data_IF_242499288806
#
_entry.id   IF_242499288806
#
_cell.length_a   1.000
_cell.length_b   1.000
_cell.length_c   1.000
_cell.angle_alpha   90.00
_cell.angle_beta   90.00
_cell.angle_gamma   90.00
#
_symmetry.space_group_name_H-M   'P 1'
#
loop_
_entity.id
_entity.type
_entity.pdbx_description
1 polymer ?
#
# COMPACT_ATOMS: atom_id res chain seq x y z
N UNK A 1 -58.34 -36.22 38.33
CA UNK A 1 -57.29 -35.44 37.64
C UNK A 1 -55.88 -36.38 37.75
N UNK A 2 -55.95 -35.67 36.17
CA UNK A 2 -54.68 -36.17 35.64
C UNK A 2 -53.60 -35.67 35.05
N UNK A 3 -52.75 -35.47 35.59
CA UNK A 3 -51.37 -34.80 35.27
C UNK A 3 -50.77 -35.36 34.29
N UNK A 4 -50.60 -34.63 33.03
CA UNK A 4 -49.47 -34.71 31.88
C UNK A 4 -48.17 -34.18 32.46
N UNK A 5 -47.22 -34.91 32.28
CA UNK A 5 -45.83 -34.96 32.61
C UNK A 5 -45.66 -34.24 30.97
N UNK A 6 -45.30 -32.87 30.46
CA UNK A 6 -44.73 -33.01 29.17
C UNK A 6 -43.18 -32.97 29.45
N UNK A 7 -43.10 -33.84 28.54
CA UNK A 7 -41.23 -34.19 28.68
C UNK A 7 -40.53 -33.13 27.57
N UNK A 8 -40.15 -32.02 27.93
CA UNK A 8 -39.18 -31.03 27.47
C UNK A 8 -37.89 -31.81 26.47
N UNK A 9 -37.64 -32.48 25.47
CA UNK A 9 -36.34 -32.48 25.00
C UNK A 9 -35.52 -31.17 24.43
N UNK A 10 -34.89 -30.85 25.11
CA UNK A 10 -32.91 -29.76 24.60
C UNK A 10 -32.55 -30.80 23.87
N UNK A 11 -32.95 -30.07 22.30
CA UNK A 11 -31.88 -30.62 21.17
C UNK A 11 -30.77 -29.72 21.60
N UNK A 12 -29.71 -30.70 21.51
CA UNK A 12 -28.02 -30.30 21.57
C UNK A 12 -27.77 -29.80 19.89
N UNK A 13 -27.85 -28.31 19.99
CA UNK A 13 -26.55 -28.28 18.38
C UNK A 13 -25.30 -28.28 18.41
N UNK A 14 -24.91 -28.93 17.56
CA UNK A 14 -23.43 -29.17 16.99
C UNK A 14 -23.18 -28.23 17.13
N UNK A 15 -22.01 -27.26 17.98
CA UNK A 15 -21.15 -26.38 17.80
C UNK A 15 -20.11 -27.28 16.56
N UNK A 16 -20.21 -25.86 15.48
CA UNK A 16 -19.37 -26.28 14.35
C UNK A 16 -17.98 -24.82 15.05
N UNK A 17 -16.65 -25.35 14.77
CA UNK A 17 -15.64 -25.28 15.00
C UNK A 17 -15.24 -23.86 14.00
N UNK A 18 -15.40 -22.56 14.65
CA UNK A 18 -15.15 -21.50 13.64
C UNK A 18 -13.93 -21.95 12.48
N UNK A 19 -14.20 -21.80 11.22
CA UNK A 19 -13.10 -22.09 10.36
C UNK A 19 -12.21 -20.50 10.54
N UNK A 20 -10.97 -21.20 10.49
CA UNK A 20 -9.87 -19.92 10.65
C UNK A 20 -9.69 -19.75 9.28
N UNK A 21 -10.29 -17.80 9.06
CA UNK A 21 -10.69 -17.44 7.95
C UNK A 21 -8.85 -17.48 7.11
N UNK A 22 -9.15 -17.69 6.42
CA UNK A 22 -7.67 -17.93 4.82
C UNK A 22 -7.07 -16.49 4.76
N UNK A 23 -5.49 -16.49 5.65
CA UNK A 23 -4.90 -15.84 5.65
C UNK A 23 -3.69 -15.55 4.53
N UNK A 24 -4.71 -14.22 3.71
CA UNK A 24 -4.15 -13.67 2.28
C UNK A 24 -2.70 -13.43 2.76
N UNK A 25 -1.72 -13.48 2.22
CA UNK A 25 -0.37 -12.49 2.11
C UNK A 25 -0.08 -11.12 1.71
N UNK A 26 -1.29 -10.56 1.58
CA UNK A 26 -1.75 -10.20 0.84
C UNK A 26 -2.39 -8.64 1.48
N UNK A 27 -2.21 -6.99 0.92
CA UNK A 27 -2.97 -6.06 1.71
C UNK A 27 -2.42 -5.21 1.90
N UNK A 28 -2.74 -4.13 2.87
CA UNK A 28 -2.02 -3.29 3.12
C UNK A 28 -1.38 -2.25 4.06
N UNK A 29 -0.28 -2.17 4.15
CA UNK A 29 0.57 -0.93 5.24
C UNK A 29 0.80 -0.01 4.58
N UNK A 30 0.24 1.34 6.13
CA UNK A 30 0.37 2.54 6.24
C UNK A 30 1.42 3.51 7.63
N UNK A 31 2.59 4.30 7.17
CA UNK A 31 2.75 4.49 8.16
C UNK A 31 3.25 5.82 7.58
N UNK A 32 3.03 7.13 8.84
CA UNK A 32 4.39 8.04 8.79
C UNK A 32 5.28 8.29 8.81
N UNK A 33 6.12 8.02 7.80
CA UNK A 33 7.67 7.76 8.17
C UNK A 33 8.49 9.27 8.85
N UNK A 34 9.76 8.52 9.28
CA UNK A 34 10.90 9.39 10.05
C UNK A 34 11.36 10.54 9.00
N UNK A 35 11.53 10.02 7.87
CA UNK A 35 12.07 10.98 6.99
C UNK A 35 11.21 10.62 5.52
N UNK A 36 10.54 11.22 4.45
CA UNK A 36 10.26 11.04 3.33
C UNK A 36 10.47 12.29 2.41
N UNK A 37 10.59 11.87 0.86
CA UNK A 37 10.79 12.93 0.04
C UNK A 37 10.18 12.43 -0.93
N UNK A 38 9.03 13.34 -2.06
CA UNK A 38 9.30 12.74 -3.22
C UNK A 38 10.29 14.05 -4.20
N UNK A 39 10.26 13.50 -5.60
CA UNK A 39 11.26 14.52 -6.78
C UNK A 39 10.46 14.11 -8.19
N UNK A 40 10.21 14.77 -8.82
CA UNK A 40 9.90 15.31 -10.44
C UNK A 40 9.74 16.43 -10.80
N UNK A 41 10.60 16.25 -12.25
CA UNK A 41 10.17 17.59 -12.93
C UNK A 41 8.87 18.46 -12.80
N UNK A 42 7.68 17.56 -13.11
CA UNK A 42 6.29 17.94 -12.93
C UNK A 42 6.16 18.90 -11.27
N UNK A 43 6.89 18.09 -10.83
CA UNK A 43 6.63 18.93 -9.07
C UNK A 43 7.12 19.78 -8.94
N UNK A 44 7.72 20.78 -9.69
CA UNK A 44 8.46 21.67 -9.82
C UNK A 44 10.40 21.37 -9.02
N UNK A 45 10.65 22.73 -8.79
CA UNK A 45 12.40 22.98 -8.50
C UNK A 45 11.91 22.10 -6.96
N UNK A 46 12.87 21.01 -6.42
CA UNK A 46 13.27 20.22 -5.25
C UNK A 46 12.08 19.14 -4.91
N UNK A 47 12.72 18.78 -4.02
CA UNK A 47 11.91 17.47 -3.20
C UNK A 47 10.58 18.23 -2.52
N UNK A 48 9.41 17.64 -2.07
CA UNK A 48 8.51 17.64 -1.51
C UNK A 48 8.60 16.55 -0.45
N UNK A 49 8.78 17.21 0.61
CA UNK A 49 8.06 15.81 1.95
C UNK A 49 7.11 15.39 2.07
N UNK A 50 6.66 14.16 2.18
CA UNK A 50 5.71 12.95 2.58
C UNK A 50 5.17 12.85 3.86
N UNK A 51 4.19 13.09 3.99
CA UNK A 51 3.25 12.52 5.40
C UNK A 51 2.90 11.41 5.63
N UNK A 52 3.38 10.46 4.74
CA UNK A 52 2.88 9.27 4.88
C UNK A 52 2.91 8.55 3.37
N UNK A 53 3.48 6.99 4.05
CA UNK A 53 4.13 5.94 2.97
C UNK A 53 3.20 4.85 2.98
N UNK A 54 2.80 4.09 1.90
CA UNK A 54 1.91 3.02 1.60
C UNK A 54 2.53 2.02 0.92
N UNK A 55 2.34 0.86 1.42
CA UNK A 55 2.93 -0.39 0.29
C UNK A 55 1.37 -0.89 0.52
N UNK A 56 1.15 -1.62 -0.66
CA UNK A 56 0.05 -2.29 -0.89
C UNK A 56 0.54 -3.49 -2.60
N UNK A 57 0.16 -4.65 -2.06
CA UNK A 57 0.35 -6.00 -2.32
C UNK A 57 -1.25 -6.51 -2.63
N UNK A 58 -1.86 -6.83 -4.15
CA UNK A 58 -2.84 -7.76 -4.04
C UNK A 58 -2.95 -8.90 -4.50
N UNK A 59 -1.95 -9.12 -5.37
CA UNK A 59 -1.13 -9.84 -6.17
C UNK A 59 0.36 -10.74 -5.57
N UNK A 60 0.34 -11.89 -5.93
CA UNK A 60 2.19 -12.52 -5.61
C UNK A 60 2.45 -11.49 -7.12
N UNK A 61 4.44 -11.49 -6.19
CA UNK A 61 5.26 -10.70 -7.41
C UNK A 61 4.24 -9.55 -8.07
N UNK A 62 3.51 -8.55 -7.34
CA UNK A 62 3.92 -7.28 -7.79
C UNK A 62 3.10 -6.44 -6.92
N UNK A 63 3.69 -5.10 -6.36
CA UNK A 63 3.98 -4.36 -5.05
C UNK A 63 3.80 -2.74 -5.87
N UNK A 64 2.59 -1.78 -4.68
CA UNK A 64 2.41 -0.89 -5.13
C UNK A 64 2.90 -0.15 -4.06
N UNK A 65 3.86 0.86 -4.39
CA UNK A 65 4.46 2.13 -3.25
C UNK A 65 4.32 3.36 -3.73
N UNK A 66 3.29 4.08 -2.24
CA UNK A 66 2.86 5.62 -2.68
C UNK A 66 3.50 6.31 -1.91
N UNK A 67 3.65 7.16 -2.19
CA UNK A 67 4.07 8.70 -1.04
C UNK A 67 3.17 9.28 -1.07
N UNK A 68 2.71 9.92 0.07
CA UNK A 68 1.91 11.02 -0.26
C UNK A 68 1.92 12.41 0.69
N UNK A 69 2.25 13.27 -0.03
CA UNK A 69 2.35 15.28 0.77
C UNK A 69 1.29 15.01 1.64
N UNK A 70 1.84 16.03 2.67
CA UNK A 70 1.07 17.19 2.87
C UNK A 70 0.56 17.97 2.08
N UNK A 71 -0.79 18.95 2.69
CA UNK A 71 -1.10 19.77 1.95
C UNK A 71 -0.28 21.12 1.83
N UNK A 72 0.24 21.34 0.66
CA UNK A 72 0.41 22.30 0.32
C UNK A 72 -0.19 23.66 1.06
N UNK A 73 0.50 25.14 0.90
CA UNK A 73 -0.04 26.34 1.12
C UNK A 73 -1.60 26.47 0.65
N UNK A 74 -2.00 25.70 -0.98
CA UNK A 74 -2.95 25.88 -1.54
C UNK A 74 -3.57 25.04 -1.24
N UNK A 75 -3.81 24.16 0.07
CA UNK A 75 -4.17 22.88 0.62
C UNK A 75 -4.40 21.54 -0.60
N UNK A 76 -3.13 21.51 -1.16
CA UNK A 76 -2.87 20.90 -2.31
C UNK A 76 -2.01 19.57 -1.57
N UNK A 77 -2.69 18.05 -1.56
CA UNK A 77 -1.55 17.24 -1.62
C UNK A 77 -1.02 16.47 -2.90
N UNK A 78 0.08 15.70 -2.80
CA UNK A 78 0.33 14.88 -4.53
C UNK A 78 0.63 13.47 -3.74
N UNK A 79 0.49 12.43 -4.51
CA UNK A 79 0.24 11.21 -4.59
C UNK A 79 1.10 10.93 -5.59
N UNK A 80 2.24 10.06 -4.84
CA UNK A 80 3.21 9.57 -6.13
C UNK A 80 3.13 8.25 -5.87
N UNK A 81 3.03 7.02 -6.74
CA UNK A 81 2.72 5.64 -6.66
C UNK A 81 3.79 4.78 -7.87
N UNK A 82 4.24 4.11 -7.58
CA UNK A 82 5.19 3.08 -8.47
C UNK A 82 4.51 1.83 -8.21
N UNK A 83 4.79 1.34 -9.47
CA UNK A 83 3.78 -0.08 -9.62
C UNK A 83 5.17 -1.02 -9.63
N UNK A 84 5.56 -1.74 -9.29
CA UNK A 84 6.24 -2.64 -9.70
C UNK A 84 6.38 -4.08 -9.35
N UNK A 85 7.18 -4.87 -9.62
CA UNK A 85 7.30 -6.60 -10.03
C UNK A 85 8.42 -6.94 -9.55
N UNK A 86 7.47 -8.01 -7.99
CA UNK A 86 8.83 -8.48 -7.18
C UNK A 86 9.22 -9.71 -7.94
N UNK A 87 10.62 -10.27 -8.09
CA UNK A 87 11.29 -11.23 -8.62
C UNK A 87 10.46 -12.33 -8.16
N UNK A 88 10.28 -13.80 -8.32
CA UNK A 88 10.05 -14.85 -7.69
C UNK A 88 8.47 -14.84 -7.33
N UNK A 89 8.06 -13.85 -7.55
CA UNK A 89 6.56 -14.06 -7.37
C UNK A 89 6.54 -14.03 -5.51
N UNK A 90 7.10 -13.01 -5.00
CA UNK A 90 7.37 -13.06 -3.49
C UNK A 90 6.63 -11.78 -2.74
N UNK A 91 6.34 -11.85 -1.78
CA UNK A 91 5.52 -11.32 -0.80
C UNK A 91 5.94 -10.18 0.01
N UNK A 92 6.47 -8.84 -0.20
CA UNK A 92 7.25 -8.01 0.45
C UNK A 92 6.50 -7.63 1.25
N UNK A 93 5.46 -8.07 2.10
CA UNK A 93 4.13 -7.91 3.58
C UNK A 93 3.76 -8.77 4.07
N UNK A 94 4.24 -9.20 5.46
CA UNK A 94 3.87 -10.28 6.32
C UNK A 94 1.97 -9.90 6.69
N UNK A 95 1.22 -10.63 6.62
CA UNK A 95 -0.13 -10.12 6.24
C UNK A 95 -0.97 -11.44 7.59
N UNK A 96 -1.29 -10.93 8.69
CA UNK A 96 -2.02 -11.42 10.17
C UNK A 96 -2.59 -10.60 10.91
N UNK A 97 -3.86 -11.17 10.72
CA UNK A 97 -4.94 -10.82 11.72
C UNK A 97 -5.47 -9.79 10.80
N UNK A 98 -5.76 -9.37 9.87
CA UNK A 98 -6.04 -8.22 9.30
C UNK A 98 -4.85 -6.99 8.89
N UNK A 99 -3.96 -7.16 9.42
CA UNK A 99 -2.84 -6.35 9.89
C UNK A 99 -1.62 -6.26 8.94
N UNK A 100 -0.85 -6.04 7.66
CA UNK A 100 0.01 -6.05 7.05
C UNK A 100 1.33 -5.48 8.13
N UNK A 101 2.19 -5.63 7.57
CA UNK A 101 3.64 -5.06 7.97
C UNK A 101 4.86 -5.67 6.81
N UNK A 102 5.58 -4.86 6.35
CA UNK A 102 6.83 -4.58 5.84
C UNK A 102 7.48 -5.99 6.32
N UNK A 103 7.85 -6.90 4.90
CA UNK A 103 8.47 -8.01 5.89
C UNK A 103 9.92 -7.45 5.92
N UNK A 104 10.89 -8.37 6.77
CA UNK A 104 12.48 -8.14 7.45
C UNK A 104 12.91 -8.33 6.45
N UNK A 105 12.75 -9.10 5.23
CA UNK A 105 13.59 -9.48 3.78
C UNK A 105 13.92 -8.13 2.95
N UNK A 106 14.96 -8.17 2.10
CA UNK A 106 15.34 -7.22 1.02
C UNK A 106 13.97 -7.06 -0.11
N UNK A 107 13.65 -6.89 -0.75
CA UNK A 107 13.05 -6.64 -1.80
C UNK A 107 13.52 -5.82 -3.14
N UNK A 108 13.87 -5.98 -3.95
CA UNK A 108 14.11 -5.30 -5.43
C UNK A 108 12.77 -5.69 -6.13
N UNK A 109 11.60 -4.67 -6.45
CA UNK A 109 10.89 -4.29 -7.08
C UNK A 109 11.31 -3.87 -8.91
N UNK A 110 11.38 -4.12 -9.95
CA UNK A 110 10.85 -3.68 -10.98
C UNK A 110 10.19 -3.12 -11.62
N UNK A 111 9.99 -2.01 -11.75
CA UNK A 111 9.43 -0.73 -11.69
C UNK A 111 8.18 -0.85 -13.26
N UNK A 112 6.82 -1.22 -13.59
CA UNK A 112 6.42 -0.74 -14.90
C UNK A 112 5.36 0.25 -15.02
N UNK A 113 5.24 0.57 -13.79
CA UNK A 113 4.53 1.99 -14.02
C UNK A 113 4.50 2.65 -12.99
N UNK A 114 4.39 3.89 -13.35
CA UNK A 114 4.11 5.31 -12.29
C UNK A 114 2.71 5.98 -12.77
N UNK A 115 1.95 6.10 -11.42
CA UNK A 115 1.15 7.23 -11.21
C UNK A 115 1.24 8.68 -10.48
N UNK A 116 0.64 9.82 -10.96
CA UNK A 116 0.94 11.16 -10.03
C UNK A 116 -0.66 11.51 -10.15
N UNK A 117 -1.02 12.06 -8.95
CA UNK A 117 -2.51 13.02 -8.80
C UNK A 117 -2.08 13.76 -7.78
N UNK A 118 -3.17 14.75 -7.97
CA UNK A 118 -3.16 16.26 -6.72
C UNK A 118 -4.56 15.92 -6.34
N UNK A 119 -4.08 16.55 -5.18
CA UNK A 119 -5.75 15.93 -3.94
C UNK A 119 -5.95 17.92 -3.25
N UNK A 120 -7.13 17.53 -3.10
CA UNK A 120 -8.12 18.78 -1.97
C UNK A 120 -7.30 17.89 -0.29
N UNK A 121 -7.45 18.72 0.50
CA UNK A 121 -7.45 18.92 2.04
C UNK A 121 -8.65 17.32 2.27
N UNK A 122 -9.29 17.18 1.62
CA UNK A 122 -10.40 16.06 1.85
C UNK A 122 -10.23 14.58 1.10
N UNK A 123 -9.23 14.42 0.57
CA UNK A 123 -8.61 13.58 -0.72
C UNK A 123 -9.50 13.29 -1.91
N UNK A 124 -10.05 14.49 -1.88
CA UNK A 124 -11.00 14.15 -3.20
C UNK A 124 -9.75 14.59 -4.63
N UNK A 125 -9.88 13.83 -5.69
CA UNK A 125 -9.06 14.38 -6.65
C UNK A 125 -9.07 16.02 -7.34
N UNK A 126 -8.50 16.44 -7.36
CA UNK A 126 -8.43 17.72 -8.39
C UNK A 126 -8.76 17.59 -10.04
N UNK A 127 -8.00 16.15 -10.43
CA UNK A 127 -8.53 16.05 -11.56
C UNK A 127 -8.28 14.45 -11.64
N UNK A 128 -8.33 14.19 -12.51
CA UNK A 128 -7.97 12.54 -12.97
C UNK A 128 -6.31 12.22 -12.67
N UNK A 129 -6.42 11.22 -11.80
CA UNK A 129 -4.60 11.07 -11.97
C UNK A 129 -4.02 10.78 -12.87
N UNK A 130 -2.99 11.11 -13.66
CA UNK A 130 -2.42 10.34 -14.32
C UNK A 130 -1.40 9.72 -14.45
N UNK A 131 -1.04 8.96 -15.31
CA UNK A 131 -0.48 7.56 -15.41
C UNK A 131 0.63 6.87 -16.60
N UNK A 132 1.46 6.42 -15.77
CA UNK A 132 2.86 6.45 -17.66
C UNK A 132 3.85 5.09 -17.05
N UNK A 133 3.39 4.38 -18.39
CA UNK A 133 4.58 3.55 -18.06
C UNK A 133 5.71 3.75 -18.09
N UNK A 134 6.70 2.95 -17.02
CA UNK A 134 8.16 3.53 -16.66
C UNK A 134 9.15 2.49 -16.18
N UNK A 135 10.25 2.80 -16.33
CA UNK A 135 11.21 1.93 -16.04
C UNK A 135 12.05 2.24 -15.01
N UNK A 136 12.16 1.82 -14.17
CA UNK A 136 13.20 1.65 -13.11
C UNK A 136 12.89 0.61 -11.86
N UNK A 137 13.33 0.93 -10.78
CA UNK A 137 13.20 -0.32 -9.58
C UNK A 137 13.25 0.60 -8.35
N UNK A 138 12.39 -0.25 -7.23
CA UNK A 138 11.93 0.19 -5.96
C UNK A 138 13.18 -0.50 -5.36
N UNK A 139 13.63 -0.28 -4.23
CA UNK A 139 13.28 -1.23 -2.79
C UNK A 139 13.02 -1.01 -1.64
N UNK A 140 12.63 -2.09 -1.04
CA UNK A 140 12.36 -2.45 0.28
C UNK A 140 13.59 -3.03 1.25
N UNK A 141 14.26 -2.49 1.76
CA UNK A 141 15.54 -2.85 2.39
C UNK A 141 15.23 -1.91 4.56
N UNK A 142 15.38 -2.76 5.05
CA UNK A 142 15.62 -2.15 6.35
C UNK A 142 14.92 -1.22 6.96
N UNK A 143 13.76 -0.75 6.67
CA UNK A 143 12.68 0.32 7.24
C UNK A 143 12.46 1.19 6.01
N UNK A 144 13.29 1.10 4.95
CA UNK A 144 13.54 1.78 4.23
C UNK A 144 12.46 1.49 2.71
N UNK A 145 12.06 2.60 1.91
CA UNK A 145 11.97 2.61 0.56
C UNK A 145 12.32 3.22 -0.11
N UNK A 146 12.71 2.64 -1.40
CA UNK A 146 13.48 3.92 -2.61
C UNK A 146 13.71 3.44 -3.60
N UNK A 147 12.58 4.63 -4.52
CA UNK A 147 12.15 4.48 -5.67
C UNK A 147 13.05 5.34 -6.56
N UNK A 148 13.23 5.13 -7.80
CA UNK A 148 13.25 5.58 -8.84
C UNK A 148 13.18 5.23 -9.93
N UNK A 149 12.42 6.04 -11.24
CA UNK A 149 12.12 5.48 -12.56
C UNK A 149 12.04 6.87 -13.60
N UNK A 150 12.20 6.19 -14.71
CA UNK A 150 11.97 7.36 -15.94
C UNK A 150 10.56 6.95 -17.05
N UNK A 151 9.77 7.76 -16.86
CA UNK A 151 8.65 7.63 -17.87
C UNK A 151 8.61 7.69 -19.12
N UNK A 152 7.99 7.43 -20.00
CA UNK A 152 8.05 7.65 -21.38
C UNK A 152 8.11 8.24 -22.31
N UNK A 153 8.01 9.41 -21.41
CA UNK A 153 8.53 11.24 -21.37
C UNK A 153 9.83 11.48 -21.42
N UNK A 154 10.50 10.52 -20.57
CA UNK A 154 11.99 11.01 -20.13
C UNK A 154 12.05 11.46 -18.75
N UNK A 155 10.63 12.01 -17.92
CA UNK A 155 10.63 12.41 -16.54
C UNK A 155 11.30 11.36 -16.02
N UNK A 156 12.47 11.85 -14.95
CA UNK A 156 12.71 11.41 -13.86
C UNK A 156 11.61 11.70 -12.47
N UNK A 157 11.42 10.25 -11.67
CA UNK A 157 10.68 10.70 -11.21
C UNK A 157 11.31 10.11 -9.25
N UNK A 158 11.18 10.24 -8.45
CA UNK A 158 12.03 9.73 -7.22
C UNK A 158 10.96 9.97 -6.06
N UNK A 159 11.66 8.67 -5.19
CA UNK A 159 10.64 8.81 -3.83
C UNK A 159 11.71 7.63 -3.20
N UNK A 160 11.32 8.73 -1.65
CA UNK A 160 12.45 8.40 -0.89
C UNK A 160 11.58 7.89 0.37
N UNK A 161 11.34 6.87 1.71
CA UNK A 161 11.01 6.91 3.08
C UNK A 161 11.49 6.10 3.95
N UNK A 162 11.75 6.49 4.97
CA UNK A 162 12.19 5.86 6.49
C UNK A 162 11.75 5.33 7.42
N UNK A 163 11.02 4.25 7.50
CA UNK A 163 9.77 4.11 8.94
C UNK A 163 10.27 2.55 9.87
#
# INVERSE_FOLDING_TARGET
MRASLVLAVLLLAPVTPASAEPTFPFGRWRTTPQRCSISAAPLGDGPLDCSAVQLHQQLPGQISIRFITGSDAEGISHQMTFVGRLPDATAALNCSGGQCRPDDRDHLAVVSSLSHGRFDERGIPLSLPSGWPATGQCTLSGGQARCESTTFLGDLWQGSAEF
#
